data_IF_344101308952
#
_entry.id   IF_344101308952
#
_cell.length_a   1.000
_cell.length_b   1.000
_cell.length_c   1.000
_cell.angle_alpha   90.00
_cell.angle_beta   90.00
_cell.angle_gamma   90.00
#
_symmetry.space_group_name_H-M   'P 1'
#
loop_
_entity.id
_entity.type
_entity.pdbx_description
1 polymer ?
#
# COMPACT_ATOMS: atom_id res chain seq x y z
N UNK A 1 -13.80 4.63 -18.65
CA UNK A 1 -13.68 3.07 -18.94
C UNK A 1 -13.10 2.34 -17.41
N UNK A 2 -13.64 1.54 -17.43
CA UNK A 2 -13.12 0.32 -16.28
C UNK A 2 -11.58 0.17 -16.62
N UNK A 3 -10.85 -0.29 -15.40
CA UNK A 3 -9.75 -0.15 -15.65
C UNK A 3 -8.78 -0.99 -14.53
N UNK A 4 -7.64 -1.76 -14.23
CA UNK A 4 -7.08 -2.19 -13.34
C UNK A 4 -6.21 -1.09 -12.71
N UNK A 5 -6.76 -0.85 -11.16
CA UNK A 5 -5.72 0.10 -10.52
C UNK A 5 -5.59 -0.67 -8.67
N UNK A 6 -3.68 -0.40 -8.59
CA UNK A 6 -3.68 -0.83 -7.69
C UNK A 6 -3.10 0.35 -6.79
N UNK A 7 -2.85 -0.11 -5.12
CA UNK A 7 -2.61 0.82 -4.14
C UNK A 7 -1.55 0.07 -3.60
N UNK A 8 -0.19 0.64 -3.42
CA UNK A 8 0.64 0.16 -2.40
C UNK A 8 0.91 1.04 -0.90
N UNK A 9 0.80 0.54 -0.37
CA UNK A 9 1.01 0.99 1.26
C UNK A 9 2.02 0.52 2.42
N UNK A 10 2.88 0.98 2.93
CA UNK A 10 3.94 0.82 3.77
C UNK A 10 4.36 2.20 4.90
N UNK A 11 4.97 1.91 5.48
CA UNK A 11 5.56 2.56 6.54
C UNK A 11 4.95 3.32 7.73
N UNK A 12 3.61 2.44 7.58
CA UNK A 12 2.43 3.36 8.67
C UNK A 12 2.49 2.45 10.00
N UNK A 13 3.81 1.76 10.43
CA UNK A 13 3.56 1.06 11.64
C UNK A 13 5.24 1.85 12.32
N UNK A 14 5.12 2.38 13.18
CA UNK A 14 5.56 2.42 14.40
C UNK A 14 6.63 1.92 15.64
N UNK A 15 7.67 1.76 16.27
CA UNK A 15 7.89 1.18 17.31
C UNK A 15 6.52 1.15 18.51
N UNK A 16 6.10 2.21 18.63
CA UNK A 16 5.22 2.33 19.51
C UNK A 16 3.59 2.23 19.54
N UNK A 17 3.44 1.91 18.59
CA UNK A 17 1.96 1.80 17.41
C UNK A 17 1.95 1.84 16.31
N UNK A 18 0.56 1.45 15.79
CA UNK A 18 0.36 1.13 14.26
C UNK A 18 0.90 -0.22 13.63
N UNK A 19 0.26 -0.65 12.35
CA UNK A 19 0.85 -1.65 11.81
C UNK A 19 0.27 -1.56 10.38
N UNK A 20 1.01 -1.74 9.23
CA UNK A 20 0.86 -1.49 7.98
C UNK A 20 -0.04 -2.45 7.53
N UNK A 21 -0.22 -3.75 7.81
CA UNK A 21 -1.59 -4.71 7.86
C UNK A 21 -2.82 -4.47 8.16
N UNK A 22 -2.93 -3.56 9.27
CA UNK A 22 -3.78 -2.85 9.82
C UNK A 22 -4.23 -2.20 9.12
N UNK A 23 -3.72 -1.16 8.51
CA UNK A 23 -4.44 0.34 7.89
C UNK A 23 -4.50 -0.52 6.32
N UNK A 24 -4.19 -1.43 5.43
CA UNK A 24 -4.14 -1.85 4.75
C UNK A 24 -5.66 -2.91 4.50
N UNK A 25 -5.61 -3.26 5.84
CA UNK A 25 -6.98 -4.25 6.09
C UNK A 25 -8.24 -3.39 6.13
N UNK A 26 -7.88 -2.10 7.02
CA UNK A 26 -9.10 -0.99 6.95
C UNK A 26 -9.57 -0.35 5.68
N UNK A 27 -8.19 -0.51 4.66
CA UNK A 27 -8.56 0.43 3.48
C UNK A 27 -9.74 -0.49 3.04
N UNK A 28 -8.38 -2.00 2.71
CA UNK A 28 -9.31 -2.94 2.21
C UNK A 28 -11.03 -2.84 2.37
N UNK A 29 -11.52 -3.21 3.70
CA UNK A 29 -12.31 -3.27 3.64
C UNK A 29 -13.65 -2.02 3.64
N UNK A 30 -13.23 -0.53 3.59
CA UNK A 30 -13.50 0.78 3.12
C UNK A 30 -13.90 0.39 1.59
N UNK A 31 -12.74 0.22 0.90
CA UNK A 31 -12.97 0.40 -0.49
C UNK A 31 -14.37 -0.73 -1.23
N UNK A 32 -14.19 -1.85 -0.36
CA UNK A 32 -14.82 -3.23 -0.61
C UNK A 32 -17.04 -3.09 -0.24
N UNK A 33 -16.50 -1.79 1.00
CA UNK A 33 -18.05 -1.81 1.52
C UNK A 33 -19.10 -0.17 0.74
N UNK A 34 -17.79 0.13 -0.66
CA UNK A 34 -18.70 1.07 -1.13
C UNK A 34 -18.73 0.62 -2.63
N UNK A 35 -18.52 -0.92 -2.90
CA UNK A 35 -18.91 -1.50 -3.80
C UNK A 35 -17.83 -2.02 -4.49
N UNK A 36 -16.76 -1.39 -4.73
CA UNK A 36 -16.06 -1.95 -5.58
C UNK A 36 -15.31 -3.08 -5.92
N UNK A 37 -15.18 -3.80 -6.60
CA UNK A 37 -14.47 -5.09 -6.85
C UNK A 37 -13.32 -5.21 -6.51
N UNK A 38 -12.78 -5.90 -5.50
CA UNK A 38 -11.39 -6.43 -5.88
C UNK A 38 -10.99 -7.46 -6.79
N UNK A 39 -9.92 -7.34 -7.13
CA UNK A 39 -9.49 -8.41 -8.29
C UNK A 39 -8.81 -9.91 -7.45
N UNK A 40 -8.37 -9.64 -6.53
CA UNK A 40 -7.57 -10.55 -5.45
C UNK A 40 -7.67 -10.24 -3.91
N UNK A 41 -7.36 -10.69 -3.16
CA UNK A 41 -6.65 -10.72 -1.72
C UNK A 41 -5.73 -9.56 -1.51
N UNK A 42 -5.33 -8.85 -0.80
CA UNK A 42 -4.39 -7.40 -0.35
C UNK A 42 -2.95 -8.79 -0.52
N UNK A 43 -2.14 -8.28 -0.84
CA UNK A 43 -0.95 -8.89 -0.64
C UNK A 43 -0.17 -8.46 0.31
N UNK A 44 0.78 -9.50 0.43
CA UNK A 44 1.56 -8.69 1.75
C UNK A 44 2.78 -8.89 1.46
N UNK A 45 3.81 -8.17 0.44
CA UNK A 45 4.76 -8.31 0.48
C UNK A 45 6.09 -8.17 1.17
N UNK A 46 7.08 -9.25 1.59
CA UNK A 46 8.37 -9.49 2.15
C UNK A 46 9.10 -8.73 1.39
N UNK A 47 9.68 -7.55 2.16
CA UNK A 47 11.33 -6.64 1.36
C UNK A 47 12.34 -7.69 1.94
N UNK A 48 13.36 -7.00 1.29
CA UNK A 48 14.75 -7.69 2.26
C UNK A 48 15.08 -7.69 3.44
N UNK A 49 14.92 -8.78 4.02
CA UNK A 49 15.21 -8.55 5.79
C UNK A 49 16.61 -7.87 6.36
N UNK A 50 17.23 -8.09 5.47
CA UNK A 50 18.84 -7.43 5.91
C UNK A 50 18.84 -5.83 6.04
N UNK A 51 17.74 -4.67 5.81
CA UNK A 51 18.11 -3.44 5.66
C UNK A 51 18.02 -2.85 7.18
N UNK A 52 18.98 -2.17 7.24
CA UNK A 52 19.40 -2.16 9.04
C UNK A 52 18.64 -0.69 10.12
N UNK A 53 17.61 -0.08 8.97
CA UNK A 53 17.07 0.71 9.11
C UNK A 53 15.53 0.78 9.32
N UNK A 54 15.05 -0.85 9.08
CA UNK A 54 13.70 -1.05 8.76
C UNK A 54 13.23 -1.89 10.20
N UNK A 55 12.11 -1.55 10.58
CA UNK A 55 11.37 -2.52 11.58
C UNK A 55 11.91 -4.12 11.70
N UNK A 56 11.72 -4.80 12.51
CA UNK A 56 11.38 -6.30 12.47
C UNK A 56 10.20 -6.40 11.20
N UNK A 57 10.30 -7.09 10.01
CA UNK A 57 9.64 -7.70 9.25
C UNK A 57 9.41 -7.08 8.09
N UNK A 58 10.31 -5.61 7.64
CA UNK A 58 9.95 -5.20 6.50
C UNK A 58 9.40 -5.42 5.28
N UNK A 59 7.57 -4.35 4.95
CA UNK A 59 6.90 -5.15 4.36
C UNK A 59 5.90 -4.37 4.12
N UNK A 60 5.98 -4.49 2.59
CA UNK A 60 4.70 -3.28 1.88
C UNK A 60 3.70 -4.67 1.44
N UNK A 61 1.99 -3.89 1.57
CA UNK A 61 0.99 -3.87 1.17
C UNK A 61 0.23 -3.45 -0.12
N UNK A 62 -0.10 -4.70 -0.79
CA UNK A 62 -0.15 -4.16 -1.89
C UNK A 62 -1.99 -4.68 -2.00
N UNK A 63 -2.79 -3.32 -2.49
CA UNK A 63 -4.37 -3.77 -2.78
C UNK A 63 -4.57 -3.51 -4.44
N UNK A 64 -5.82 -4.33 -4.96
CA UNK A 64 -5.93 -4.55 -6.26
C UNK A 64 -7.51 -4.95 -6.91
N UNK A 65 -7.69 -3.70 -7.32
CA UNK A 65 -9.27 -3.43 -7.98
C UNK A 65 -9.45 -3.31 -9.05
N UNK A 66 -11.14 -3.92 -9.71
CA UNK A 66 -11.66 -3.21 -11.15
C UNK A 66 -12.19 -2.05 -10.63
N UNK A 67 -11.79 -0.55 -11.51
CA UNK A 67 -12.58 0.53 -11.23
C UNK A 67 -13.07 1.14 -12.42
N UNK A 68 -14.10 2.29 -12.29
CA UNK A 68 -14.56 3.38 -12.95
C UNK A 68 -13.18 4.25 -13.33
N UNK A 69 -12.76 4.86 -13.99
CA UNK A 69 -12.06 5.60 -14.01
C UNK A 69 -12.41 7.07 -13.56
N UNK A 70 -13.92 7.33 -13.79
CA UNK A 70 -14.57 8.59 -13.12
C UNK A 70 -14.42 8.04 -11.05
N UNK A 71 -14.61 7.47 -10.93
CA UNK A 71 -13.96 6.77 -9.49
C UNK A 71 -13.15 6.37 -9.34
N UNK A 72 -11.88 6.57 -9.98
CA UNK A 72 -10.35 6.35 -9.03
C UNK A 72 -10.04 7.29 -8.51
N UNK A 73 -10.56 8.96 -8.46
CA UNK A 73 -10.31 10.10 -7.34
C UNK A 73 -10.86 9.84 -6.02
N UNK A 74 -12.33 9.50 -5.75
CA UNK A 74 -12.69 8.55 -5.03
C UNK A 74 -12.29 7.69 -4.29
N UNK A 75 -11.65 7.04 -4.71
CA UNK A 75 -10.45 5.78 -3.87
C UNK A 75 -9.27 5.92 -3.77
N UNK A 76 -8.71 7.32 -4.19
CA UNK A 76 -7.49 7.52 -3.87
C UNK A 76 -7.78 8.61 -2.65
N UNK A 77 -9.03 9.17 -2.82
CA UNK A 77 -9.14 10.13 -1.71
C UNK A 77 -9.42 9.22 0.12
N UNK A 78 -10.16 8.12 -0.08
CA UNK A 78 -10.31 6.68 0.41
C UNK A 78 -9.20 6.44 1.23
N UNK A 79 -8.08 6.25 0.23
CA UNK A 79 -6.68 5.90 0.54
C UNK A 79 -6.40 6.52 1.48
N UNK A 80 -5.96 7.88 0.89
CA UNK A 80 -5.20 8.72 1.77
C UNK A 80 -5.89 9.42 3.03
N UNK A 81 -6.94 9.32 3.04
CA UNK A 81 -7.90 9.67 4.75
C UNK A 81 -7.86 8.72 5.47
N UNK A 82 -7.81 7.40 4.78
CA UNK A 82 -7.68 6.27 5.76
C UNK A 82 -6.22 5.83 6.05
N UNK A 83 -4.99 6.23 5.40
CA UNK A 83 -3.94 6.32 6.10
C UNK A 83 -3.65 6.86 7.12
N UNK A 84 -4.33 8.80 6.85
CA UNK A 84 -4.14 9.76 8.09
C UNK A 84 -4.18 9.70 8.98
N UNK A 85 -5.50 8.36 9.03
CA UNK A 85 -6.65 8.33 10.19
C UNK A 85 -5.95 7.05 11.33
N UNK A 86 -5.25 6.40 10.43
CA UNK A 86 -4.87 5.37 11.14
C UNK A 86 -3.42 5.37 11.44
N UNK A 87 -2.77 6.45 11.12
CA UNK A 87 -0.78 7.05 11.25
C UNK A 87 -0.94 7.81 12.29
N UNK A 88 -0.09 7.45 13.23
CA UNK A 88 0.08 8.51 14.17
C UNK A 88 1.09 9.27 14.23
N UNK A 89 0.70 10.27 12.99
CA UNK A 89 1.96 11.83 12.59
C UNK A 89 2.39 12.42 13.60
N UNK A 90 2.11 12.02 14.63
CA UNK A 90 3.12 12.86 15.73
C UNK A 90 4.13 12.11 16.28
N UNK A 91 4.46 11.20 15.87
CA UNK A 91 5.69 9.92 16.22
C UNK A 91 6.73 9.85 15.28
N UNK A 92 7.75 10.22 15.51
CA UNK A 92 9.13 10.46 15.08
C UNK A 92 9.24 8.88 14.25
N UNK A 93 9.58 8.80 13.25
CA UNK A 93 10.49 7.78 12.36
C UNK A 93 8.97 6.60 11.75
N UNK A 94 7.80 7.46 11.58
CA UNK A 94 7.03 7.09 10.46
C UNK A 94 6.80 7.97 9.36
N UNK A 95 7.26 7.47 8.37
CA UNK A 95 6.91 7.94 7.29
C UNK A 95 6.26 7.13 6.06
N UNK A 96 5.01 7.24 6.37
CA UNK A 96 4.13 6.69 5.68
C UNK A 96 3.41 6.89 4.48
N UNK A 97 3.57 5.91 3.42
CA UNK A 97 3.89 6.02 2.02
C UNK A 97 1.98 5.50 1.51
N UNK A 98 1.74 6.15 0.41
CA UNK A 98 0.56 5.57 -0.66
C UNK A 98 1.03 5.96 -1.79
N UNK A 99 0.65 5.04 -2.43
CA UNK A 99 1.22 4.97 -4.17
C UNK A 99 0.04 4.40 -4.85
N UNK A 100 -0.06 4.67 -5.66
CA UNK A 100 -0.94 4.92 -6.98
C UNK A 100 -0.56 3.84 -8.41
N UNK A 101 -1.55 3.02 -8.97
CA UNK A 101 -0.83 2.87 -10.07
C UNK A 101 -1.73 2.59 -10.79
N UNK A 102 -2.58 2.88 -11.90
CA UNK A 102 -3.64 2.99 -13.22
C UNK A 102 -3.39 2.41 -14.27
N UNK A 103 -4.17 0.67 -14.28
CA UNK A 103 -3.66 -0.22 -15.14
C UNK A 103 -2.18 -1.16 -15.10
N UNK A 104 -1.75 -1.83 -15.90
CA UNK A 104 -1.01 -2.96 -15.70
C UNK A 104 0.33 -2.42 -15.19
N UNK A 105 0.64 -3.17 -14.61
CA UNK A 105 2.61 -2.78 -13.84
C UNK A 105 3.22 -2.80 -15.16
N UNK A 106 4.04 -1.71 -15.33
CA UNK A 106 5.10 -1.89 -16.12
C UNK A 106 5.99 -3.23 -15.96
N UNK A 107 6.93 -3.42 -17.03
CA UNK A 107 7.88 -4.25 -16.89
C UNK A 107 9.37 -3.38 -15.67
N UNK A 108 9.44 -2.21 -15.91
CA UNK A 108 10.64 -1.66 -14.86
C UNK A 108 9.73 -1.51 -13.49
N UNK A 109 8.61 -1.38 -13.04
CA UNK A 109 8.30 -1.85 -11.76
C UNK A 109 8.16 -3.35 -11.62
N UNK A 110 8.02 -4.12 -12.08
CA UNK A 110 8.45 -5.46 -11.88
C UNK A 110 9.94 -5.86 -11.27
N UNK A 111 10.75 -5.45 -12.46
CA UNK A 111 12.33 -5.20 -11.88
C UNK A 111 12.31 -4.58 -11.00
N UNK A 112 11.45 -3.28 -10.64
CA UNK A 112 12.17 -2.59 -9.25
C UNK A 112 11.90 -3.78 -7.86
N UNK A 113 10.36 -3.84 -8.08
CA UNK A 113 9.85 -4.96 -7.38
C UNK A 113 11.04 -5.83 -7.11
N UNK A 114 11.61 -7.10 -7.93
CA UNK A 114 12.28 -8.26 -7.91
C UNK A 114 13.58 -7.49 -6.98
N UNK A 115 14.40 -6.27 -7.41
CA UNK A 115 15.37 -5.91 -6.73
C UNK A 115 15.12 -5.26 -5.15
N UNK A 116 13.52 -4.98 -5.07
CA UNK A 116 13.15 -4.20 -3.32
C UNK A 116 13.53 -5.89 -2.43
N UNK A 117 13.37 -7.47 -2.67
CA UNK A 117 13.68 -8.23 -2.44
C UNK A 117 14.86 -8.96 -2.00
N UNK A 118 15.81 -8.22 -2.85
CA UNK A 118 17.14 -8.71 -1.97
C UNK A 118 18.06 -7.26 -2.19
N UNK A 119 18.25 -6.63 -3.01
CA UNK A 119 18.60 -5.12 -2.72
C UNK A 119 18.79 -4.19 -2.22
N UNK A 120 19.38 -3.06 -1.69
CA UNK A 120 19.30 -1.97 -1.42
C UNK A 120 19.21 -1.11 -2.53
N UNK A 121 17.34 -0.23 -1.82
CA UNK A 121 17.20 0.87 -3.18
C UNK A 121 17.06 2.15 -2.68
N UNK A 122 17.44 2.78 -3.97
CA UNK A 122 18.11 4.46 -3.39
C UNK A 122 16.77 5.24 -4.24
#
# INVERSE_FOLDING_TARGET
MITEFHIGVDDTDSRLAGCTTYTAALLFQEIVSKGFKPLDFPWLVRLNPNIPWKTRGNGALSLHFRIEEEKLEEVKKIAVATVERTTDLAQRGTDPAVVFLNGRAPNLLCEFSCRALYDILS
#
